data_IF_035675789482
#
_entry.id   IF_035675789482
#
_cell.length_a   1.000
_cell.length_b   1.000
_cell.length_c   1.000
_cell.angle_alpha   90.00
_cell.angle_beta   90.00
_cell.angle_gamma   90.00
#
_symmetry.space_group_name_H-M   'P 1'
#
loop_
_entity.id
_entity.type
_entity.pdbx_description
1 polymer ?
#
# COMPACT_ATOMS: atom_id res chain seq x y z
N UNK A 1 12.47 -1.80 -18.52
CA UNK A 1 12.57 -0.46 -18.21
C UNK A 1 11.16 0.32 -17.85
N UNK A 2 10.83 -0.14 -16.13
CA UNK A 2 9.54 0.42 -15.56
C UNK A 2 10.11 1.49 -15.73
N UNK A 3 9.32 2.42 -16.25
CA UNK A 3 9.35 3.75 -15.83
C UNK A 3 8.37 4.49 -14.76
N UNK A 4 9.52 4.10 -13.43
CA UNK A 4 8.75 4.78 -12.43
C UNK A 4 8.12 6.25 -12.39
N UNK A 5 7.16 6.51 -12.22
CA UNK A 5 6.66 7.87 -12.56
C UNK A 5 7.37 8.82 -11.68
N UNK A 6 7.95 10.09 -11.79
CA UNK A 6 8.48 11.07 -10.87
C UNK A 6 8.42 11.27 -9.76
N UNK A 7 8.83 11.09 -8.67
CA UNK A 7 8.25 11.75 -7.72
C UNK A 7 8.19 13.73 -7.12
N UNK A 8 7.04 13.53 -6.58
CA UNK A 8 6.47 15.11 -6.70
C UNK A 8 7.10 15.50 -5.29
N UNK A 9 7.99 16.22 -5.22
CA UNK A 9 8.81 17.19 -4.32
C UNK A 9 7.78 18.10 -3.85
N UNK A 10 7.56 18.32 -2.27
CA UNK A 10 6.67 19.06 -2.00
C UNK A 10 7.54 19.54 -1.00
N UNK A 11 7.63 21.54 -0.97
CA UNK A 11 8.61 22.06 0.29
C UNK A 11 8.18 22.76 0.90
N UNK A 12 6.80 23.21 0.45
CA UNK A 12 6.22 24.21 1.46
C UNK A 12 5.52 23.62 2.84
N UNK A 13 5.94 24.51 3.88
CA UNK A 13 5.46 23.25 5.14
C UNK A 13 3.96 23.40 5.25
N UNK A 14 3.06 24.16 4.96
CA UNK A 14 1.70 24.27 4.82
C UNK A 14 1.41 22.72 4.17
N UNK A 15 1.91 22.32 3.22
CA UNK A 15 1.19 21.05 2.51
C UNK A 15 2.20 20.16 3.31
N UNK A 16 3.57 19.84 3.62
CA UNK A 16 4.15 19.11 4.56
C UNK A 16 3.17 18.69 5.50
N UNK A 17 3.21 19.79 6.48
CA UNK A 17 2.04 19.33 7.77
C UNK A 17 1.12 18.92 7.33
N UNK A 18 -0.07 19.31 6.27
CA UNK A 18 -1.28 18.78 5.51
C UNK A 18 -1.03 16.83 5.57
N UNK A 19 0.31 17.10 5.09
CA UNK A 19 0.05 15.24 4.71
C UNK A 19 1.16 14.63 6.06
N UNK A 20 1.56 15.05 6.75
CA UNK A 20 1.92 13.89 8.06
C UNK A 20 0.49 14.19 9.28
N UNK A 21 -0.60 15.59 8.81
CA UNK A 21 -1.60 15.45 9.56
C UNK A 21 -2.46 14.32 8.98
N UNK A 22 -3.07 14.03 7.64
CA UNK A 22 -3.23 12.60 7.17
C UNK A 22 -2.69 11.25 7.54
N UNK A 23 -1.41 11.18 7.92
CA UNK A 23 -0.35 10.67 8.75
C UNK A 23 -1.05 10.26 10.41
N UNK A 24 -1.55 10.85 10.62
CA UNK A 24 -2.36 10.56 12.10
C UNK A 24 -3.55 10.50 11.72
N UNK A 25 -4.08 10.99 11.16
CA UNK A 25 -5.72 10.99 11.44
C UNK A 25 -5.65 9.31 10.99
N UNK A 26 -5.20 8.87 9.91
CA UNK A 26 -5.12 7.61 9.62
C UNK A 26 -4.72 6.98 10.49
N UNK A 27 -3.93 6.89 11.42
CA UNK A 27 -3.00 6.30 12.71
C UNK A 27 -1.94 5.29 11.06
N UNK A 28 -1.60 5.90 10.33
CA UNK A 28 -0.41 5.37 9.61
C UNK A 28 0.86 5.54 10.46
N UNK A 29 1.48 4.16 10.22
CA UNK A 29 2.83 3.57 10.76
C UNK A 29 4.01 4.89 9.92
N UNK A 30 5.20 5.26 10.70
CA UNK A 30 5.86 5.67 9.89
C UNK A 30 7.47 4.93 10.27
N UNK A 31 7.69 4.56 8.70
CA UNK A 31 9.26 3.38 8.80
C UNK A 31 10.30 4.45 9.13
N UNK A 32 10.80 4.45 10.15
CA UNK A 32 12.30 5.24 10.51
C UNK A 32 13.62 4.30 10.20
N UNK A 33 14.32 4.87 9.29
CA UNK A 33 15.52 3.95 8.45
C UNK A 33 16.97 4.73 9.13
N UNK A 34 18.22 4.03 9.56
CA UNK A 34 19.02 4.46 9.86
C UNK A 34 19.92 4.12 8.86
N UNK A 35 21.43 4.46 7.70
CA UNK A 35 21.80 4.45 6.98
C UNK A 35 22.76 2.93 7.50
N UNK A 36 22.80 2.44 8.75
CA UNK A 36 23.77 1.49 9.17
C UNK A 36 22.39 0.21 9.36
N UNK A 37 21.60 0.41 8.86
CA UNK A 37 19.86 -0.50 8.91
C UNK A 37 19.26 -0.76 9.79
N UNK A 38 19.55 -0.44 11.16
CA UNK A 38 18.40 -0.79 12.29
C UNK A 38 17.02 0.25 11.19
N UNK A 39 15.91 -0.27 11.81
CA UNK A 39 14.69 0.55 11.31
C UNK A 39 13.57 0.50 12.68
N UNK A 40 12.77 1.39 12.86
CA UNK A 40 11.60 1.37 13.89
C UNK A 40 10.80 1.95 13.36
N UNK A 41 9.34 1.51 13.78
CA UNK A 41 8.21 1.72 13.16
C UNK A 41 7.83 2.75 13.86
N UNK A 42 7.09 4.14 13.88
CA UNK A 42 6.41 5.05 14.99
C UNK A 42 5.16 5.22 14.55
N UNK A 43 4.69 5.50 15.37
CA UNK A 43 2.67 6.09 14.99
C UNK A 43 3.05 8.00 15.28
N UNK A 44 2.78 8.55 14.74
CA UNK A 44 2.53 10.03 14.54
C UNK A 44 1.54 10.49 15.08
N UNK A 45 1.43 10.77 16.06
CA UNK A 45 0.06 11.55 17.68
C UNK A 45 -0.05 12.44 17.39
N UNK A 46 0.49 13.68 16.74
CA UNK A 46 0.19 15.09 17.02
C UNK A 46 1.11 15.45 15.41
N UNK A 47 0.58 16.84 15.01
CA UNK A 47 1.26 17.62 14.14
C UNK A 47 0.90 19.20 14.78
N UNK A 48 1.61 19.94 14.86
CA UNK A 48 1.54 21.40 15.35
C UNK A 48 1.96 22.04 13.95
N UNK A 49 1.64 22.56 13.31
CA UNK A 49 1.89 23.18 12.21
C UNK A 49 2.55 24.64 12.73
N UNK A 50 2.00 25.36 13.51
CA UNK A 50 2.28 26.83 14.22
C UNK A 50 3.56 26.80 14.87
N UNK A 51 4.16 25.26 15.03
CA UNK A 51 5.19 25.17 16.06
C UNK A 51 6.30 24.60 15.10
N UNK A 52 5.74 24.06 14.03
CA UNK A 52 6.70 23.17 12.99
C UNK A 52 7.27 22.05 13.44
N UNK A 53 6.59 21.69 14.13
CA UNK A 53 7.29 20.02 14.36
C UNK A 53 5.73 19.49 14.62
N UNK A 54 6.33 18.19 15.09
CA UNK A 54 5.59 16.90 15.07
C UNK A 54 5.98 15.46 15.96
N UNK A 55 5.20 14.85 16.70
CA UNK A 55 5.19 14.23 17.62
C UNK A 55 5.31 12.88 17.26
N UNK A 56 6.06 11.56 17.66
CA UNK A 56 6.02 10.18 16.84
C UNK A 56 5.95 9.28 18.13
N UNK A 57 5.04 8.97 18.64
CA UNK A 57 4.84 7.85 19.59
C UNK A 57 6.07 6.97 19.86
N UNK A 58 7.01 6.82 21.00
CA UNK A 58 7.86 5.79 21.71
C UNK A 58 7.45 4.63 21.80
N UNK A 59 8.00 3.44 21.46
CA UNK A 59 8.03 2.28 22.49
C UNK A 59 7.67 2.17 23.79
N UNK A 60 7.08 2.07 24.38
CA UNK A 60 7.07 1.61 26.18
C UNK A 60 6.25 3.21 26.69
N UNK A 61 6.57 2.82 27.92
CA UNK A 61 6.41 4.17 29.10
C UNK A 61 7.64 4.44 29.81
N UNK A 62 8.86 4.97 29.03
CA UNK A 62 10.25 5.31 29.62
C UNK A 62 10.62 6.54 28.48
N UNK A 63 10.71 7.49 28.38
CA UNK A 63 11.29 8.84 27.55
C UNK A 63 12.98 8.61 27.60
N UNK A 64 12.75 7.09 26.76
CA UNK A 64 14.67 6.64 25.80
C UNK A 64 14.15 6.24 24.62
N UNK A 65 15.05 6.57 23.97
CA UNK A 65 14.89 6.56 22.02
C UNK A 65 16.76 5.60 21.73
N UNK A 66 16.49 5.03 20.97
CA UNK A 66 17.71 4.73 20.42
C UNK A 66 18.80 5.59 20.27
N UNK A 67 20.10 5.59 20.40
CA UNK A 67 20.98 6.88 20.22
C UNK A 67 20.93 7.14 18.63
N UNK A 68 20.77 6.39 17.11
CA UNK A 68 20.72 6.33 15.95
C UNK A 68 19.52 7.29 15.66
N UNK A 69 18.21 6.93 16.93
CA UNK A 69 17.35 8.08 16.66
C UNK A 69 17.68 9.39 16.61
N UNK A 70 17.71 9.99 17.73
CA UNK A 70 18.06 11.11 17.97
C UNK A 70 19.14 11.72 17.65
N UNK A 71 20.44 10.89 16.85
CA UNK A 71 21.97 11.32 16.32
C UNK A 71 21.99 10.60 15.34
N UNK A 72 21.80 11.59 14.53
CA UNK A 72 22.45 10.90 13.08
C UNK A 72 21.47 11.23 12.25
N UNK A 73 21.26 10.92 10.60
CA UNK A 73 20.89 10.89 9.13
C UNK A 73 19.47 9.48 10.09
N UNK A 74 18.75 10.12 9.67
CA UNK A 74 17.43 8.86 9.51
C UNK A 74 16.02 9.43 8.04
N UNK A 75 16.13 8.13 7.40
CA UNK A 75 15.02 8.30 6.13
C UNK A 75 13.61 7.93 7.53
N UNK A 76 12.65 8.68 6.85
CA UNK A 76 11.19 7.98 7.29
C UNK A 76 10.34 7.79 5.99
N UNK A 77 10.17 6.92 5.92
CA UNK A 77 9.06 6.14 5.21
C UNK A 77 7.41 5.91 5.39
N UNK A 78 6.60 6.49 4.66
CA UNK A 78 5.22 5.86 5.11
C UNK A 78 4.30 5.93 3.85
N UNK A 79 3.39 5.26 3.87
CA UNK A 79 2.55 4.41 3.01
C UNK A 79 1.22 4.34 3.43
N UNK A 80 0.78 5.99 2.92
CA UNK A 80 -1.30 6.05 3.08
C UNK A 80 -1.93 6.51 1.75
N UNK A 81 -2.86 6.04 1.68
CA UNK A 81 -3.90 5.99 0.50
C UNK A 81 -3.28 5.34 -1.14
N UNK A 82 -2.03 4.58 -0.66
CA UNK A 82 -1.33 4.44 -2.06
C UNK A 82 -0.22 4.81 -2.69
N UNK A 83 -0.70 5.99 -2.05
CA UNK A 83 1.23 6.70 -1.94
C UNK A 83 2.19 6.60 -1.43
N UNK A 84 3.40 6.31 -1.80
CA UNK A 84 4.54 6.44 -0.84
C UNK A 84 4.94 7.48 -0.54
N UNK A 85 5.47 7.98 0.64
CA UNK A 85 5.89 9.40 0.95
C UNK A 85 6.85 8.81 1.72
N UNK A 86 8.08 9.61 1.43
CA UNK A 86 9.78 9.39 1.93
C UNK A 86 10.25 10.95 2.22
N UNK A 87 11.02 11.05 2.98
CA UNK A 87 12.03 12.55 3.79
C UNK A 87 12.88 12.18 4.65
N UNK A 88 13.85 12.97 5.05
CA UNK A 88 14.92 12.91 5.86
C UNK A 88 14.40 13.64 7.12
N UNK A 89 14.21 13.38 8.37
CA UNK A 89 14.21 13.94 9.74
C UNK A 89 15.16 14.74 9.79
N UNK A 90 14.62 15.99 9.94
CA UNK A 90 15.54 17.11 10.62
C UNK A 90 16.53 16.15 12.07
N UNK A 91 17.23 17.51 12.02
CA UNK A 91 18.15 16.92 13.08
C UNK A 91 17.95 17.53 14.60
N UNK A 92 16.85 18.49 14.51
CA UNK A 92 16.13 18.94 15.72
C UNK A 92 15.30 18.03 16.03
N UNK A 93 15.56 17.08 17.68
CA UNK A 93 14.67 15.80 17.24
C UNK A 93 14.92 16.24 19.13
N UNK A 94 14.01 15.75 19.96
CA UNK A 94 13.95 15.70 21.34
C UNK A 94 12.80 14.47 21.55
N UNK A 95 13.02 13.99 22.64
CA UNK A 95 12.12 13.39 23.96
C UNK A 95 11.26 14.06 24.34
N UNK A 96 9.83 13.77 24.16
CA UNK A 96 8.84 14.52 25.19
C UNK A 96 7.92 13.20 25.81
N UNK A 97 6.91 14.03 26.57
CA UNK A 97 5.80 13.64 26.76
C UNK A 97 4.84 14.15 25.67
N UNK A 98 3.92 13.64 25.16
CA UNK A 98 2.48 13.42 24.86
C UNK A 98 1.35 12.94 24.65
N UNK A 99 0.25 13.52 26.31
CA UNK A 99 -0.68 12.76 26.26
C UNK A 99 -0.30 11.77 27.24
N UNK A 100 0.85 11.89 28.13
CA UNK A 100 1.24 11.03 29.23
C UNK A 100 2.15 9.84 28.65
N UNK A 101 2.45 9.58 27.32
CA UNK A 101 3.04 8.89 26.82
C UNK A 101 4.68 9.70 26.18
N UNK A 102 5.44 8.53 26.20
CA UNK A 102 7.10 9.04 25.51
C UNK A 102 6.78 8.97 24.03
N UNK A 103 7.36 10.15 23.55
CA UNK A 103 7.35 10.62 22.18
C UNK A 103 8.39 11.09 21.24
N UNK A 104 8.85 10.80 20.28
CA UNK A 104 9.60 11.69 19.57
C UNK A 104 9.07 12.77 19.30
N UNK A 105 9.43 13.80 19.44
CA UNK A 105 9.21 15.57 18.86
C UNK A 105 10.58 15.77 17.94
N UNK A 106 9.70 16.22 16.40
CA UNK A 106 10.60 16.28 15.14
C UNK A 106 10.27 17.57 15.11
N UNK A 107 11.02 18.24 14.50
CA UNK A 107 10.91 19.66 13.20
C UNK A 107 10.25 18.99 11.85
N UNK A 108 9.27 20.01 11.21
CA UNK A 108 8.94 19.49 10.07
C UNK A 108 10.29 19.31 9.10
N UNK A 109 9.85 18.35 8.13
CA UNK A 109 10.50 18.33 7.02
C UNK A 109 11.22 19.20 6.16
N UNK A 110 12.15 19.72 5.58
CA UNK A 110 12.24 20.48 4.42
C UNK A 110 11.97 20.03 3.29
N UNK A 111 11.29 18.70 3.29
CA UNK A 111 10.86 18.58 1.47
C UNK A 111 10.30 17.27 2.04
N UNK A 112 9.66 16.85 1.22
CA UNK A 112 8.62 15.33 1.07
C UNK A 112 8.64 14.74 0.07
N UNK A 113 8.45 13.37 -0.01
CA UNK A 113 8.33 13.43 -1.32
C UNK A 113 7.72 12.26 -1.91
N UNK A 114 6.45 12.30 -2.70
CA UNK A 114 5.35 11.47 -2.55
C UNK A 114 5.89 10.83 -3.62
N UNK A 115 5.52 9.56 -3.78
CA UNK A 115 5.87 8.94 -4.46
C UNK A 115 4.05 7.76 -5.49
N UNK A 116 3.41 8.31 -5.97
CA UNK A 116 2.53 7.88 -6.74
C UNK A 116 2.45 6.77 -7.30
N UNK A 117 2.69 5.16 -6.78
CA UNK A 117 2.93 4.30 -7.82
C UNK A 117 1.76 3.69 -8.30
N UNK A 118 0.85 3.99 -8.45
CA UNK A 118 -0.80 3.26 -9.08
C UNK A 118 -1.71 4.58 -9.84
N UNK A 119 -1.67 4.25 -11.40
CA UNK A 119 -2.13 5.10 -12.22
C UNK A 119 -4.20 4.92 -11.91
N UNK A 120 -3.92 3.44 -11.61
CA UNK A 120 -5.36 2.68 -11.25
C UNK A 120 -5.69 2.52 -10.00
N UNK A 121 -7.37 2.89 -9.49
CA UNK A 121 -8.02 2.96 -7.99
C UNK A 121 -7.83 1.05 -8.19
N UNK A 122 -7.94 0.93 -6.85
CA UNK A 122 -7.71 -0.42 -6.03
C UNK A 122 -8.64 -0.87 -5.65
N UNK A 123 -9.77 -1.61 -5.94
CA UNK A 123 -10.33 -1.83 -4.93
C UNK A 123 -10.47 -3.49 -3.99
N UNK A 124 -10.55 -3.73 -2.72
CA UNK A 124 -10.34 -5.02 -2.20
C UNK A 124 -12.15 -5.45 -1.97
N UNK A 125 -12.34 -6.39 -2.38
CA UNK A 125 -13.72 -7.46 -2.78
C UNK A 125 -14.12 -7.75 -1.45
N UNK A 126 -14.97 -7.47 -0.74
CA UNK A 126 -15.76 -7.90 0.03
C UNK A 126 -16.43 -8.94 0.43
N UNK A 127 -16.71 -9.42 -0.77
CA UNK A 127 -16.86 -11.06 -1.30
C UNK A 127 -15.62 -11.91 -0.99
N UNK A 128 -15.97 -13.15 -0.80
CA UNK A 128 -14.74 -13.96 -0.67
C UNK A 128 -15.04 -15.05 -1.90
N UNK A 129 -16.30 -14.59 -3.09
CA UNK A 129 -16.76 -15.27 -3.82
C UNK A 129 -16.37 -15.19 -5.31
N UNK A 130 -16.46 -13.27 -5.31
CA UNK A 130 -16.27 -12.48 -6.49
C UNK A 130 -15.99 -11.36 -6.42
N UNK A 131 -15.13 -10.77 -7.23
CA UNK A 131 -14.47 -11.35 -8.49
C UNK A 131 -13.74 -12.47 -7.93
N UNK A 132 -13.56 -13.82 -8.78
CA UNK A 132 -12.64 -14.80 -8.67
C UNK A 132 -11.69 -14.51 -9.72
N UNK A 133 -10.69 -15.40 -9.83
CA UNK A 133 -9.86 -15.85 -11.08
C UNK A 133 -10.13 -17.72 -11.59
N UNK A 134 -10.67 -17.85 -12.45
CA UNK A 134 -10.56 -19.47 -12.70
C UNK A 134 -9.57 -19.97 -13.59
N UNK A 135 -8.68 -20.70 -13.41
CA UNK A 135 -7.47 -21.24 -13.80
C UNK A 135 -7.86 -23.02 -13.84
N UNK A 136 -7.48 -23.40 -15.26
CA UNK A 136 -8.23 -24.17 -16.23
C UNK A 136 -6.79 -25.58 -14.89
N UNK A 137 -7.85 -26.56 -15.35
CA UNK A 137 -6.73 -28.24 -14.52
C UNK A 137 -7.18 -28.97 -15.68
N UNK A 138 -6.44 -29.75 -16.06
CA UNK A 138 -6.38 -30.77 -16.75
C UNK A 138 -7.71 -31.83 -16.35
N UNK A 139 -8.50 -32.38 -16.26
CA UNK A 139 -8.90 -33.49 -16.19
C UNK A 139 -9.65 -33.07 -14.89
N UNK A 140 -10.03 -31.80 -14.33
CA UNK A 140 -10.58 -31.51 -13.40
C UNK A 140 -11.46 -30.11 -13.13
N UNK A 141 -12.52 -29.93 -12.63
CA UNK A 141 -13.13 -28.82 -12.25
C UNK A 141 -11.85 -27.54 -12.37
N UNK A 142 -12.09 -26.57 -13.04
CA UNK A 142 -11.17 -25.24 -13.11
C UNK A 142 -11.28 -24.76 -11.91
N UNK A 143 -9.82 -24.53 -10.87
CA UNK A 143 -9.42 -23.90 -9.93
C UNK A 143 -9.54 -22.60 -9.60
N UNK A 144 -10.55 -22.21 -8.67
CA UNK A 144 -11.23 -21.17 -7.90
C UNK A 144 -10.42 -20.37 -7.29
N UNK A 145 -9.41 -19.58 -8.26
CA UNK A 145 -8.17 -18.74 -7.13
C UNK A 145 -9.32 -17.04 -6.49
N UNK A 146 -8.66 -17.01 -5.18
CA UNK A 146 -9.23 -15.52 -4.42
C UNK A 146 -8.51 -14.55 -4.82
N UNK A 147 -9.23 -13.53 -5.67
CA UNK A 147 -8.72 -12.09 -5.06
C UNK A 147 -8.34 -11.37 -4.33
N UNK A 148 -7.11 -10.98 -3.57
CA UNK A 148 -7.12 -9.89 -3.20
C UNK A 148 -7.26 -8.35 -3.17
N UNK A 149 -7.42 -8.20 -4.38
CA UNK A 149 -7.39 -6.54 -5.15
C UNK A 149 -7.75 -6.62 -6.25
N UNK A 150 -8.35 -5.76 -6.80
CA UNK A 150 -8.74 -5.28 -8.20
C UNK A 150 -8.18 -4.06 -8.55
N UNK A 151 -7.72 -4.09 -10.03
CA UNK A 151 -8.07 -2.77 -10.64
C UNK A 151 -8.61 -2.80 -12.02
N UNK A 152 -8.38 -1.94 -12.76
CA UNK A 152 -8.26 -1.81 -13.93
C UNK A 152 -7.24 -1.87 -14.74
N UNK A 153 -6.06 -1.85 -14.57
CA UNK A 153 -4.84 -2.34 -14.98
C UNK A 153 -4.18 -3.65 -14.89
N UNK A 154 -5.03 -4.61 -13.32
CA UNK A 154 -4.22 -5.68 -13.28
C UNK A 154 -4.87 -6.36 -12.23
N UNK A 155 -4.56 -7.45 -11.35
CA UNK A 155 -5.56 -8.06 -10.03
C UNK A 155 -4.09 -8.92 -9.05
N UNK A 156 -4.29 -8.56 -7.88
CA UNK A 156 -3.78 -9.43 -7.01
C UNK A 156 -4.41 -10.56 -6.64
N UNK A 157 -3.72 -12.01 -6.56
CA UNK A 157 -4.72 -13.03 -6.13
C UNK A 157 -3.91 -13.71 -4.75
N UNK A 158 -4.89 -14.57 -3.61
CA UNK A 158 -4.37 -15.26 -2.63
C UNK A 158 -3.75 -16.99 -3.69
N UNK A 159 -2.86 -16.61 -4.06
CA UNK A 159 -2.35 -18.04 -4.42
C UNK A 159 -2.51 -19.02 -4.25
N UNK A 160 -3.60 -20.04 -4.45
CA UNK A 160 -3.33 -21.32 -4.05
C UNK A 160 -2.24 -21.86 -3.29
N UNK A 161 -1.93 -22.56 -2.42
CA UNK A 161 -0.58 -23.37 -2.13
C UNK A 161 -0.44 -24.77 -2.42
N UNK A 162 -1.79 -25.51 -3.62
CA UNK A 162 -1.77 -26.75 -3.98
C UNK A 162 -1.19 -26.34 -5.61
N UNK A 163 -1.05 -25.37 -5.55
CA UNK A 163 -0.34 -24.66 -6.73
C UNK A 163 1.46 -24.16 -6.79
N UNK A 164 2.19 -24.21 -7.55
CA UNK A 164 3.32 -24.47 -7.68
C UNK A 164 3.47 -22.66 -7.70
N UNK A 165 4.63 -21.83 -6.97
CA UNK A 165 4.84 -20.38 -7.31
C UNK A 165 5.11 -19.56 -8.83
N UNK A 166 4.37 -19.17 -9.63
CA UNK A 166 5.32 -18.51 -10.54
C UNK A 166 5.76 -18.07 -10.34
N UNK A 167 6.96 -17.31 -11.46
CA UNK A 167 8.09 -16.77 -11.48
C UNK A 167 7.60 -15.23 -12.08
N UNK A 168 7.77 -14.19 -11.87
CA UNK A 168 7.92 -12.85 -12.16
C UNK A 168 8.27 -12.31 -13.53
N UNK A 169 7.32 -12.39 -14.15
CA UNK A 169 7.23 -11.77 -15.60
C UNK A 169 6.50 -13.34 -16.29
N UNK A 170 6.08 -14.11 -15.80
CA UNK A 170 5.44 -15.13 -15.99
C UNK A 170 3.98 -15.15 -16.53
N UNK A 171 3.72 -15.47 -18.07
CA UNK A 171 2.40 -15.26 -18.37
C UNK A 171 1.57 -16.83 -17.92
N UNK A 172 0.23 -16.36 -17.32
CA UNK A 172 -1.12 -17.25 -17.16
C UNK A 172 -1.85 -17.10 -17.96
N UNK A 173 -1.93 -17.59 -19.00
CA UNK A 173 -3.13 -17.79 -19.89
C UNK A 173 -4.28 -18.97 -19.70
N UNK A 174 -5.19 -18.98 -20.94
CA UNK A 174 -6.68 -19.58 -20.54
C UNK A 174 -6.91 -19.46 -19.16
N UNK A 175 -7.04 -18.43 -18.47
CA UNK A 175 -7.90 -17.57 -17.60
C UNK A 175 -9.00 -17.13 -18.15
N UNK A 176 -10.12 -16.83 -17.13
CA UNK A 176 -11.04 -16.43 -17.16
C UNK A 176 -11.60 -15.96 -15.47
N UNK A 177 -11.59 -14.02 -15.95
CA UNK A 177 -12.19 -13.79 -14.87
C UNK A 177 -13.35 -13.43 -14.20
N UNK A 178 -14.35 -14.23 -13.22
CA UNK A 178 -15.31 -14.47 -13.05
C UNK A 178 -15.89 -13.67 -11.70
N UNK A 179 -16.55 -12.50 -12.61
CA UNK A 179 -17.14 -10.85 -11.85
C UNK A 179 -18.03 -11.56 -11.27
N UNK A 180 -18.77 -12.56 -11.51
CA UNK A 180 -20.18 -13.11 -11.29
C UNK A 180 -21.12 -14.32 -11.57
N UNK A 181 -22.14 -14.65 -11.30
CA UNK A 181 -22.04 -16.34 -11.84
C UNK A 181 -22.37 -16.15 -13.19
N UNK A 182 -22.69 -15.23 -13.59
CA UNK A 182 -22.59 -15.14 -15.39
C UNK A 182 -22.29 -14.53 -15.68
N UNK A 183 -20.88 -13.86 -15.15
CA UNK A 183 -19.47 -12.92 -16.01
C UNK A 183 -18.62 -13.32 -15.90
N UNK A 184 -18.30 -13.97 -16.93
CA UNK A 184 -16.67 -14.21 -17.25
C UNK A 184 -16.29 -13.45 -18.52
N UNK A 185 -14.99 -13.12 -18.11
CA UNK A 185 -14.00 -12.36 -19.33
C UNK A 185 -13.02 -13.37 -19.43
N UNK A 186 -12.51 -14.03 -20.56
CA UNK A 186 -11.36 -14.69 -20.65
C UNK A 186 -9.84 -13.51 -20.33
N UNK A 187 -9.29 -14.02 -19.63
CA UNK A 187 -7.76 -12.84 -19.87
C UNK A 187 -6.16 -13.56 -19.82
N UNK A 188 -5.36 -12.97 -20.15
CA UNK A 188 -4.01 -13.18 -20.05
C UNK A 188 -3.58 -12.19 -18.85
N UNK A 189 -2.91 -12.64 -18.25
CA UNK A 189 -2.06 -12.21 -16.74
C UNK A 189 -0.58 -12.54 -17.01
N UNK A 190 0.28 -11.31 -16.56
CA UNK A 190 1.61 -11.49 -16.40
C UNK A 190 1.85 -11.31 -15.05
N UNK A 191 2.74 -12.25 -14.13
CA UNK A 191 2.86 -11.97 -12.87
C UNK A 191 3.75 -10.94 -12.81
N UNK A 192 3.56 -9.83 -11.46
CA UNK A 192 4.63 -8.99 -11.66
C UNK A 192 5.08 -8.96 -10.61
N UNK A 193 4.67 -9.80 -9.37
CA UNK A 193 5.50 -10.17 -7.99
C UNK A 193 4.80 -11.13 -7.50
N UNK A 194 5.92 -11.58 -6.52
CA UNK A 194 5.10 -12.45 -5.68
C UNK A 194 5.72 -12.21 -4.42
N UNK A 195 4.61 -12.30 -2.89
CA UNK A 195 4.98 -11.92 -1.95
C UNK A 195 4.40 -13.14 -1.42
N UNK A 196 5.48 -13.84 -0.33
CA UNK A 196 5.22 -14.91 1.17
C UNK A 196 5.00 -13.88 1.97
N UNK A 197 3.69 -14.06 2.57
CA UNK A 197 3.64 -13.64 3.75
C UNK A 197 3.10 -15.02 4.65
N UNK A 198 3.26 -14.38 6.15
CA UNK A 198 3.11 -15.48 7.48
C UNK A 198 2.15 -17.29 6.55
N UNK A 199 0.98 -16.64 6.61
CA UNK A 199 -0.33 -17.59 6.22
C UNK A 199 -0.72 -17.97 4.92
N UNK A 200 -0.05 -16.93 3.54
CA UNK A 200 -1.00 -16.64 2.35
C UNK A 200 0.61 -16.50 1.46
N UNK A 201 -0.10 -16.57 0.30
CA UNK A 201 1.18 -16.20 -1.02
C UNK A 201 0.27 -15.22 -1.94
N UNK A 202 0.78 -13.75 -2.11
CA UNK A 202 0.20 -12.71 -2.96
C UNK A 202 0.96 -12.95 -4.35
N UNK A 203 0.02 -13.11 -5.21
CA UNK A 203 0.76 -12.56 -6.60
C UNK A 203 -0.11 -11.70 -7.38
N UNK A 204 0.47 -10.60 -7.43
CA UNK A 204 0.39 -9.63 -8.44
C UNK A 204 0.73 -9.83 -9.63
N UNK A 205 -0.90 -9.40 -10.94
CA UNK A 205 -0.30 -9.58 -11.75
C UNK A 205 -0.99 -8.48 -12.75
N UNK A 206 -0.75 -8.29 -14.15
CA UNK A 206 -0.98 -7.27 -14.85
C UNK A 206 -2.09 -8.46 -15.90
N UNK A 207 -2.95 -7.12 -16.62
CA UNK A 207 -3.52 -7.78 -17.48
C UNK A 207 -2.81 -7.61 -18.64
N UNK A 208 -2.43 -8.28 -19.83
CA UNK A 208 -2.06 -8.47 -21.24
C UNK A 208 -2.69 -8.53 -22.19
N UNK A 209 -4.02 -9.32 -21.64
CA UNK A 209 -4.98 -9.36 -22.61
C UNK A 209 -6.38 -9.62 -21.90
N UNK A 210 -7.34 -7.98 -21.99
CA UNK A 210 -8.47 -7.91 -21.32
C UNK A 210 -9.23 -7.39 -23.01
N UNK A 211 -10.62 -8.27 -23.23
CA UNK A 211 -11.08 -7.81 -24.21
C UNK A 211 -12.22 -6.44 -23.74
N UNK A 212 -11.94 -5.34 -24.73
CA UNK A 212 -12.55 -4.52 -24.84
C UNK A 212 -13.94 -3.85 -24.45
N UNK A 213 -14.71 -5.00 -24.47
CA UNK A 213 -15.71 -5.57 -23.46
C UNK A 213 -15.70 -5.80 -21.79
N UNK A 214 -14.81 -6.61 -22.06
CA UNK A 214 -14.16 -6.61 -20.56
C UNK A 214 -13.83 -5.67 -19.62
N UNK A 215 -12.99 -4.94 -20.45
CA UNK A 215 -12.16 -3.86 -19.53
C UNK A 215 -13.45 -3.14 -19.46
N UNK A 216 -14.58 -2.64 -20.28
CA UNK A 216 -15.69 -1.72 -20.08
C UNK A 216 -16.44 -2.24 -18.38
N UNK A 217 -17.26 -3.91 -18.33
CA UNK A 217 -17.56 -4.17 -17.64
C UNK A 217 -17.04 -4.42 -16.20
N UNK A 218 -15.32 -4.39 -16.56
CA UNK A 218 -14.48 -4.26 -14.99
C UNK A 218 -14.56 -3.01 -14.71
N UNK A 219 -14.41 -1.90 -15.28
CA UNK A 219 -14.15 -0.59 -15.38
C UNK A 219 -15.84 -0.54 -14.19
N UNK A 220 -17.22 -0.37 -14.82
CA UNK A 220 -18.13 -0.35 -14.44
C UNK A 220 -18.03 -1.30 -12.97
N UNK A 221 -17.76 -2.49 -13.10
CA UNK A 221 -17.70 -2.94 -11.72
C UNK A 221 -17.06 -2.50 -10.40
N UNK A 222 -15.75 -1.98 -10.93
CA UNK A 222 -14.76 -1.11 -9.87
C UNK A 222 -15.51 0.42 -9.22
N UNK A 223 -16.03 0.58 -10.31
CA UNK A 223 -17.41 2.15 -9.85
C UNK A 223 -18.09 1.61 -8.92
N UNK A 224 -18.70 0.17 -9.10
CA UNK A 224 -19.81 0.26 -7.83
C UNK A 224 -19.20 -0.27 -7.15
N UNK A 225 -17.98 -1.30 -6.58
CA UNK A 225 -17.08 -1.09 -5.44
C UNK A 225 -16.69 -0.32 -4.58
N UNK A 226 -16.46 0.96 -5.81
CA UNK A 226 -15.42 1.96 -4.94
C UNK A 226 -17.20 2.98 -4.73
N UNK A 227 -18.27 3.08 -5.55
CA UNK A 227 -19.07 3.66 -4.92
C UNK A 227 -19.83 3.00 -3.37
N UNK A 228 -20.00 1.83 -3.28
CA UNK A 228 -20.52 0.76 -2.05
C UNK A 228 -19.50 1.29 -0.64
N UNK A 229 -17.71 0.90 -0.85
CA UNK A 229 -16.80 1.82 0.15
C UNK A 229 -17.29 2.98 0.52
N UNK A 230 -17.80 4.19 -0.17
CA UNK A 230 -17.81 5.49 0.56
C UNK A 230 -19.35 5.40 1.06
N UNK A 231 -20.16 4.75 0.93
CA UNK A 231 -21.29 4.78 1.84
C UNK A 231 -21.74 3.54 3.08
N UNK A 232 -19.99 3.03 3.15
CA UNK A 232 -19.91 2.46 4.65
C UNK A 232 -19.67 3.34 5.78
N UNK A 233 -20.87 3.44 6.93
CA UNK A 233 -20.03 4.51 8.23
C UNK A 233 -18.67 3.95 8.66
N UNK A 234 -18.01 5.22 8.75
CA UNK A 234 -16.50 4.62 9.48
C UNK A 234 -16.61 4.53 10.62
#
# INVERSE_FOLDING_TARGET
MTLTAPALSLQHPREIAAWLQELVERETLVRLIAPSGPTLELLPVQVRPELHNWDLRLPGLTLSAPPWLLQGPVHAVAHQGGVQMDFELPAERSLVETGGLPALRVALPSELRRHQRRQTFRVQPASLHHPRLLMPRVGALPLRVRTFDLSAGGIALHWPDSCEKPAPGALLTGLELEMGLEHRIPVTLQVQHVRVEREHVRVGCTFVTLPPEGERQLALYLNQLQRRQRNLPR
#
